data_IF_913835503722
#
_entry.id   IF_913835503722
#
_cell.length_a   1.000
_cell.length_b   1.000
_cell.length_c   1.000
_cell.angle_alpha   90.00
_cell.angle_beta   90.00
_cell.angle_gamma   90.00
#
_symmetry.space_group_name_H-M   'P 1'
#
loop_
_entity.id
_entity.type
_entity.pdbx_description
1 polymer ?
#
# COMPACT_ATOMS: atom_id res chain seq x y z
N UNK A 1 -18.34 -25.79 8.05
CA UNK A 1 -18.23 -24.79 8.17
C UNK A 1 -19.32 -23.92 8.12
N UNK A 2 -20.12 -23.14 8.60
CA UNK A 2 -20.80 -21.89 8.06
C UNK A 2 -19.93 -20.47 7.50
N UNK A 3 -20.30 -19.84 6.94
CA UNK A 3 -19.76 -18.55 6.71
C UNK A 3 -19.12 -17.58 7.74
N UNK A 4 -20.37 -17.57 8.96
CA UNK A 4 -19.91 -17.00 9.76
C UNK A 4 -18.11 -17.43 10.58
N UNK A 5 -18.28 -18.86 10.71
CA UNK A 5 -17.09 -19.80 11.35
C UNK A 5 -16.02 -19.44 10.61
N UNK A 6 -16.07 -19.49 9.05
CA UNK A 6 -14.98 -19.14 8.17
C UNK A 6 -14.41 -17.25 8.28
N UNK A 7 -14.92 -16.71 8.71
CA UNK A 7 -14.87 -15.46 8.89
C UNK A 7 -13.94 -15.36 10.41
N UNK A 8 -14.88 -15.75 11.24
CA UNK A 8 -14.21 -15.86 12.64
C UNK A 8 -12.84 -16.82 12.55
N UNK A 9 -12.64 -17.76 11.97
CA UNK A 9 -11.34 -18.24 11.74
C UNK A 9 -10.75 -17.60 11.29
N UNK A 10 -10.64 -16.75 9.73
CA UNK A 10 -9.98 -15.95 9.32
C UNK A 10 -9.15 -14.49 10.50
N UNK A 11 -10.50 -14.17 10.89
CA UNK A 11 -10.39 -12.94 12.26
C UNK A 11 -9.11 -13.18 13.21
N UNK A 12 -9.27 -14.65 13.13
CA UNK A 12 -8.25 -14.98 14.59
C UNK A 12 -6.85 -15.34 14.32
N UNK A 13 -6.68 -15.34 12.90
CA UNK A 13 -5.71 -15.62 12.53
C UNK A 13 -5.01 -14.81 12.27
N UNK A 14 -5.35 -13.89 11.51
CA UNK A 14 -4.93 -12.45 10.80
C UNK A 14 -4.44 -11.64 12.48
N UNK A 15 -5.59 -12.20 13.01
CA UNK A 15 -5.04 -11.32 14.31
C UNK A 15 -3.94 -11.65 15.21
N UNK A 16 -3.87 -12.87 15.61
CA UNK A 16 -2.89 -13.73 15.82
C UNK A 16 -1.25 -13.35 14.95
N UNK A 17 -1.22 -13.74 13.75
CA UNK A 17 -0.45 -13.34 12.98
C UNK A 17 -0.04 -11.70 13.17
N UNK A 18 -0.53 -11.28 13.34
CA UNK A 18 -0.25 -9.32 13.11
C UNK A 18 0.23 -8.79 14.41
N UNK A 19 -0.56 -9.89 16.01
CA UNK A 19 -0.14 -9.26 17.12
C UNK A 19 1.60 -10.17 17.08
N UNK A 20 1.96 -11.26 16.47
CA UNK A 20 3.19 -11.87 16.22
C UNK A 20 3.93 -11.28 15.64
N UNK A 21 3.58 -10.57 14.40
CA UNK A 21 4.37 -9.40 13.77
C UNK A 21 5.17 -8.12 14.16
N UNK A 22 4.34 -7.48 15.53
CA UNK A 22 4.13 -6.42 15.99
C UNK A 22 5.58 -6.89 16.77
N UNK A 23 5.85 -7.87 17.64
CA UNK A 23 6.59 -8.61 18.86
C UNK A 23 7.82 -8.63 17.66
N UNK A 24 8.15 -9.00 16.34
CA UNK A 24 9.37 -9.27 15.87
C UNK A 24 9.63 -8.27 14.91
N UNK A 25 9.15 -6.98 14.64
CA UNK A 25 9.15 -6.03 13.90
C UNK A 25 9.08 -6.30 12.54
N UNK A 26 8.29 -7.46 12.02
CA UNK A 26 7.58 -7.82 10.85
C UNK A 26 6.59 -6.80 10.09
N UNK A 27 7.16 -5.97 9.47
CA UNK A 27 5.66 -5.43 8.32
C UNK A 27 5.05 -6.69 8.15
N UNK A 28 3.98 -6.00 8.16
CA UNK A 28 2.25 -6.53 7.82
C UNK A 28 1.87 -5.72 6.04
N UNK A 29 1.71 -6.40 5.17
CA UNK A 29 1.33 -6.24 4.02
C UNK A 29 0.05 -6.57 3.28
N UNK A 30 -1.04 -5.67 3.80
CA UNK A 30 -2.17 -5.92 3.59
C UNK A 30 -2.93 -6.12 2.03
N UNK A 31 -3.11 -6.64 1.68
CA UNK A 31 -3.81 -6.33 -0.37
C UNK A 31 -5.30 -6.29 -0.20
N UNK A 32 -6.08 -5.61 -0.91
CA UNK A 32 -7.67 -5.44 -0.88
C UNK A 32 -8.12 -5.61 -2.63
N UNK A 33 -9.63 -5.81 -2.61
CA UNK A 33 -10.11 -5.44 -3.44
C UNK A 33 -10.05 -6.58 -5.02
N UNK A 34 -9.19 -7.69 -4.52
CA UNK A 34 -9.11 -8.40 -6.03
C UNK A 34 -9.88 -9.36 -5.89
N UNK A 35 -10.20 -9.85 -7.05
CA UNK A 35 -11.50 -10.86 -7.79
C UNK A 35 -10.61 -11.56 -8.84
N UNK A 36 -10.61 -13.31 -8.20
CA UNK A 36 -9.70 -13.85 -8.78
C UNK A 36 -10.38 -14.83 -9.71
N UNK A 37 -10.04 -15.40 -10.83
CA UNK A 37 -10.19 -15.98 -12.08
C UNK A 37 -11.87 -15.63 -12.12
N UNK A 38 -12.56 -14.43 -12.17
CA UNK A 38 -14.06 -14.00 -12.96
C UNK A 38 -14.08 -14.75 -13.92
N UNK A 39 -13.69 -15.24 -14.94
CA UNK A 39 -14.07 -16.11 -15.94
C UNK A 39 -14.22 -17.33 -15.70
N UNK A 40 -15.26 -18.51 -15.11
CA UNK A 40 -15.13 -19.25 -15.18
C UNK A 40 -14.57 -20.56 -16.00
N UNK A 41 -15.20 -20.00 -17.37
CA UNK A 41 -14.63 -20.68 -18.80
C UNK A 41 -13.56 -20.69 -18.55
N UNK A 42 -12.49 -19.71 -18.43
CA UNK A 42 -11.20 -20.03 -18.50
C UNK A 42 -10.50 -20.80 -17.54
N UNK A 43 -10.91 -20.72 -16.47
CA UNK A 43 -10.64 -21.15 -15.47
C UNK A 43 -10.50 -22.93 -15.59
N UNK A 44 -11.65 -23.29 -16.56
CA UNK A 44 -11.86 -24.67 -16.25
C UNK A 44 -10.57 -24.91 -17.38
N UNK A 45 -10.56 -24.04 -18.46
CA UNK A 45 -9.31 -24.28 -19.69
C UNK A 45 -8.31 -24.84 -19.48
N UNK A 46 -7.52 -23.31 -18.43
CA UNK A 46 -6.44 -22.85 -18.36
C UNK A 46 -5.80 -22.94 -16.60
N UNK A 47 -6.79 -23.39 -15.74
CA UNK A 47 -6.32 -23.00 -14.50
C UNK A 47 -6.24 -21.69 -13.74
N UNK A 48 -6.12 -21.44 -12.39
CA UNK A 48 -5.67 -20.29 -11.65
C UNK A 48 -4.85 -19.31 -12.30
N UNK A 49 -4.29 -18.25 -11.62
CA UNK A 49 -3.39 -17.21 -12.17
C UNK A 49 -3.60 -17.16 -14.13
N UNK A 50 -4.35 -16.59 -14.55
CA UNK A 50 -3.80 -16.95 -15.69
C UNK A 50 -4.55 -15.45 -16.61
N UNK A 51 -5.31 -14.37 -15.18
CA UNK A 51 -4.66 -13.53 -15.78
C UNK A 51 -6.39 -13.14 -16.03
N UNK A 52 -7.22 -13.58 -15.98
CA UNK A 52 -8.85 -13.20 -15.37
C UNK A 52 -9.36 -12.55 -14.34
N UNK A 53 -8.52 -11.84 -13.67
CA UNK A 53 -8.71 -11.27 -12.60
C UNK A 53 -9.40 -9.88 -12.62
N UNK A 54 -9.83 -9.27 -12.19
CA UNK A 54 -10.77 -7.89 -11.78
C UNK A 54 -10.41 -7.44 -10.28
N UNK A 55 -10.93 -5.90 -9.96
CA UNK A 55 -11.01 -5.26 -9.11
C UNK A 55 -12.54 -5.37 -8.78
N UNK A 56 -12.71 -5.31 -7.17
CA UNK A 56 -14.54 -5.29 -6.43
C UNK A 56 -14.32 -3.52 -5.92
N UNK A 57 -15.37 -3.27 -5.41
CA UNK A 57 -16.06 -2.54 -4.55
C UNK A 57 -16.89 -2.44 -3.49
N UNK A 58 -16.26 -3.48 -2.92
CA UNK A 58 -16.76 -4.18 -1.30
C UNK A 58 -16.25 -3.62 -0.22
N UNK A 59 -17.21 -3.04 0.55
CA UNK A 59 -17.06 -1.96 1.82
C UNK A 59 -15.74 -2.84 2.86
N UNK A 60 -14.65 -2.16 2.71
CA UNK A 60 -13.53 -2.31 3.86
C UNK A 60 -13.38 -1.82 4.88
N UNK A 61 -13.76 -0.71 5.08
CA UNK A 61 -13.56 0.63 5.79
C UNK A 61 -13.76 0.14 7.56
N UNK A 62 -14.88 -0.33 7.50
CA UNK A 62 -15.62 -1.27 8.98
C UNK A 62 -14.88 -1.78 9.61
N UNK A 63 -14.32 -3.21 8.48
CA UNK A 63 -13.93 -4.12 8.65
C UNK A 63 -12.19 -4.23 9.11
N UNK A 64 -11.85 -3.10 8.46
CA UNK A 64 -10.01 -3.10 8.86
C UNK A 64 -10.13 -2.06 9.96
N UNK A 65 -11.09 -1.05 10.22
CA UNK A 65 -11.33 -0.31 11.61
C UNK A 65 -10.91 -1.24 12.50
N UNK A 66 -11.78 -2.06 12.69
CA UNK A 66 -12.28 -3.21 13.77
C UNK A 66 -11.47 -3.58 13.82
N UNK A 67 -10.16 -4.24 13.30
CA UNK A 67 -9.24 -5.43 12.90
C UNK A 67 -8.19 -4.69 13.62
N UNK A 68 -7.62 -3.30 13.45
CA UNK A 68 -6.73 -2.07 13.57
C UNK A 68 -6.52 -2.04 14.96
N UNK A 69 -8.06 -1.52 15.27
CA UNK A 69 -8.56 -1.02 16.82
C UNK A 69 -8.01 -2.44 17.70
N UNK A 70 -8.92 -3.75 17.39
CA UNK A 70 -8.35 -4.36 18.18
C UNK A 70 -6.88 -4.71 18.61
N UNK A 71 -6.21 -5.03 17.16
CA UNK A 71 -4.57 -4.84 17.93
C UNK A 71 -4.37 -3.74 18.74
N UNK A 72 -4.40 -2.18 18.18
CA UNK A 72 -4.38 -1.28 19.11
C UNK A 72 -4.52 -1.22 20.38
N UNK A 73 -5.63 -1.40 21.18
CA UNK A 73 -5.94 -1.73 22.61
C UNK A 73 -5.02 -2.61 23.36
N UNK A 74 -4.18 -3.53 22.29
CA UNK A 74 -3.22 -4.24 23.28
C UNK A 74 -1.99 -3.13 22.73
N UNK A 75 -1.83 -2.75 22.32
CA UNK A 75 -0.29 -1.79 21.78
C UNK A 75 0.54 -2.70 20.97
N UNK A 76 -0.67 -3.60 20.33
CA UNK A 76 0.25 -4.55 19.22
C UNK A 76 0.01 -4.48 17.26
N UNK A 77 -0.27 -3.15 16.89
CA UNK A 77 -0.09 -2.55 15.70
C UNK A 77 1.12 -3.12 15.29
N UNK A 78 1.08 -3.83 14.46
CA UNK A 78 2.89 -3.69 13.70
C UNK A 78 2.75 -3.06 12.70
N UNK A 79 3.92 -2.41 12.41
CA UNK A 79 4.26 -1.28 10.70
C UNK A 79 3.38 -2.38 9.65
N UNK A 80 2.56 -1.63 9.20
CA UNK A 80 1.09 -1.98 8.09
C UNK A 80 1.28 -1.12 7.18
N UNK A 81 1.68 -1.72 5.42
CA UNK A 81 1.41 -1.34 4.41
C UNK A 81 -0.17 -1.61 3.80
N UNK A 82 -0.85 -0.69 3.57
CA UNK A 82 -2.05 -1.16 3.08
C UNK A 82 -2.36 -0.98 1.86
N UNK A 83 -2.30 -2.33 0.41
CA UNK A 83 -2.68 -1.79 -0.64
C UNK A 83 -4.11 -2.46 -1.18
N UNK A 84 -4.54 -1.43 -2.12
CA UNK A 84 -5.77 -1.79 -2.91
C UNK A 84 -5.72 -1.91 -4.56
N UNK A 85 -6.95 -2.59 -5.16
CA UNK A 85 -6.95 -2.75 -6.33
C UNK A 85 -8.03 -1.85 -6.99
N UNK A 86 -8.49 -0.86 -6.09
CA UNK A 86 -9.39 -0.26 -6.60
C UNK A 86 -9.06 1.36 -5.98
N UNK A 87 -8.45 2.14 -6.90
CA UNK A 87 -8.54 3.41 -6.14
C UNK A 87 -9.55 4.59 -5.32
N UNK A 88 -10.72 3.92 -5.63
CA UNK A 88 -11.81 4.57 -4.43
C UNK A 88 -11.50 4.45 -3.21
N UNK A 89 -10.68 3.35 -2.70
CA UNK A 89 -10.27 2.89 -1.43
C UNK A 89 -9.45 3.89 -0.80
N UNK A 90 -8.57 4.50 -1.75
CA UNK A 90 -7.28 5.16 -1.14
C UNK A 90 -7.85 6.71 -0.58
N UNK A 91 -8.81 6.95 -0.42
CA UNK A 91 -9.30 8.03 0.78
C UNK A 91 -8.95 7.56 1.97
N UNK A 92 -10.31 6.22 1.72
CA UNK A 92 -10.87 5.64 3.48
C UNK A 92 -9.26 5.17 3.74
N UNK A 93 -8.25 4.27 2.94
CA UNK A 93 -7.40 3.38 3.40
C UNK A 93 -5.79 4.93 4.19
N UNK A 94 -6.01 5.82 3.05
CA UNK A 94 -5.11 6.99 4.21
C UNK A 94 -5.49 7.69 5.06
N UNK A 95 -6.96 7.92 5.11
CA UNK A 95 -7.20 8.47 6.35
C UNK A 95 -7.18 7.26 7.68
N UNK A 96 -7.83 6.31 7.23
CA UNK A 96 -7.41 5.24 8.62
C UNK A 96 -6.44 5.09 8.73
N UNK A 97 -5.47 4.98 8.30
CA UNK A 97 -3.60 4.69 8.14
C UNK A 97 -3.52 5.65 9.40
N UNK A 98 -3.74 7.19 9.02
CA UNK A 98 -3.60 8.09 9.92
C UNK A 98 -4.30 7.87 11.44
N UNK A 99 -5.12 7.44 11.78
CA UNK A 99 -5.80 7.15 12.87
C UNK A 99 -4.53 6.16 14.16
N UNK A 100 -3.68 5.29 13.10
CA UNK A 100 -2.90 4.09 13.85
C UNK A 100 -1.39 4.83 13.71
N UNK A 101 -1.18 5.75 13.59
CA UNK A 101 0.21 6.54 13.95
C UNK A 101 0.91 6.39 14.71
N UNK A 102 2.19 6.22 15.40
CA UNK A 102 2.12 6.34 16.77
C UNK A 102 4.03 6.64 16.46
N UNK A 103 5.15 6.50 17.41
CA UNK A 103 6.48 7.41 17.63
C UNK A 103 7.44 6.34 16.47
N UNK A 104 6.63 5.61 15.51
CA UNK A 104 7.44 5.52 14.14
C UNK A 104 7.64 6.10 12.70
N UNK A 105 8.16 6.66 12.45
CA UNK A 105 7.85 7.40 11.02
C UNK A 105 6.98 7.03 9.92
N UNK A 106 5.99 7.37 9.80
CA UNK A 106 5.30 6.08 8.49
C UNK A 106 4.95 4.98 8.74
N UNK A 107 4.66 4.51 10.21
CA UNK A 107 4.59 2.77 10.74
C UNK A 107 3.58 2.46 9.58
N UNK A 108 2.15 3.17 9.63
CA UNK A 108 1.19 2.93 8.49
C UNK A 108 1.17 3.28 7.26
N UNK A 109 1.46 2.84 6.31
CA UNK A 109 1.71 3.36 4.80
C UNK A 109 0.59 2.89 3.64
N UNK A 110 0.27 4.03 2.89
CA UNK A 110 -0.77 3.73 1.72
C UNK A 110 0.40 3.05 1.14
N UNK A 111 0.08 1.64 0.29
CA UNK A 111 1.21 1.16 -0.82
C UNK A 111 0.85 1.75 -1.99
N UNK A 112 1.88 1.66 -2.44
CA UNK A 112 1.92 2.06 -4.04
C UNK A 112 0.65 1.91 -4.89
N UNK A 113 0.53 2.60 -5.71
CA UNK A 113 -0.21 2.05 -6.54
C UNK A 113 0.09 0.62 -7.18
N UNK A 114 -0.91 -0.10 -7.03
CA UNK A 114 -0.57 -1.86 -6.98
C UNK A 114 -1.50 -2.43 -8.34
N UNK A 115 -0.98 -2.91 -9.35
CA UNK A 115 -1.15 -4.05 -10.16
C UNK A 115 -1.81 -3.57 -11.55
N UNK A 116 -3.34 -3.67 -11.31
CA UNK A 116 -4.37 -2.66 -12.45
C UNK A 116 -4.33 -1.10 -12.59
N UNK A 117 -3.49 -0.52 -11.40
CA UNK A 117 -3.23 0.71 -11.46
C UNK A 117 -1.76 1.20 -11.01
N UNK A 118 -0.95 0.33 -11.05
CA UNK A 118 0.30 0.34 -11.63
C UNK A 118 1.23 0.94 -12.96
N UNK A 119 0.29 1.86 -13.15
CA UNK A 119 1.00 3.01 -14.54
C UNK A 119 0.94 4.38 -13.78
N UNK A 120 1.02 5.18 -14.84
CA UNK A 120 1.68 7.14 -14.96
C UNK A 120 0.17 7.16 -13.88
N UNK A 121 -1.23 7.37 -14.15
CA UNK A 121 -2.10 7.64 -13.87
C UNK A 121 -1.98 7.65 -12.71
N UNK A 122 -2.44 6.16 -12.04
CA UNK A 122 -2.37 5.37 -10.99
C UNK A 122 -1.40 6.26 -10.10
N UNK A 123 -0.17 5.35 -10.10
CA UNK A 123 0.92 6.34 -9.41
C UNK A 123 0.80 7.90 -8.91
N UNK A 124 0.57 9.08 -10.05
CA UNK A 124 0.33 9.90 -9.51
C UNK A 124 -0.87 10.41 -8.86
N UNK A 125 -2.19 9.49 -9.29
CA UNK A 125 -3.40 9.80 -8.68
C UNK A 125 -2.85 9.13 -6.72
N UNK A 126 -2.13 8.09 -6.65
CA UNK A 126 -2.25 7.35 -5.24
C UNK A 126 -0.95 8.34 -4.47
N UNK A 127 -0.09 8.92 -5.21
CA UNK A 127 1.09 10.27 -4.88
C UNK A 127 0.34 11.23 -4.42
N UNK A 128 -0.72 11.66 -5.02
CA UNK A 128 -1.22 12.90 -4.76
C UNK A 128 -1.71 12.82 -4.02
N UNK A 129 -3.10 11.72 -3.82
CA UNK A 129 -3.43 11.56 -2.54
C UNK A 129 -2.64 11.47 -1.35
N UNK A 130 -1.61 10.54 -1.30
CA UNK A 130 -0.69 10.66 -0.01
C UNK A 130 -0.24 11.78 -0.11
N UNK A 131 -0.14 12.65 -0.85
CA UNK A 131 0.43 14.06 -0.20
C UNK A 131 -0.42 14.99 0.61
N UNK A 132 -1.79 14.98 0.25
CA UNK A 132 -2.37 15.64 0.92
C UNK A 132 -3.38 15.10 2.02
N UNK A 133 -3.39 13.90 2.26
CA UNK A 133 -4.08 13.51 3.51
C UNK A 133 -2.96 12.21 4.73
N UNK A 134 -1.53 12.35 4.06
CA UNK A 134 -0.47 11.78 4.54
C UNK A 134 0.75 12.55 4.43
N UNK A 135 1.91 11.06 4.80
CA UNK A 135 3.26 11.95 4.76
C UNK A 135 4.01 11.23 3.76
N UNK A 136 3.66 11.94 2.09
CA UNK A 136 4.56 11.52 1.25
C UNK A 136 5.95 11.33 1.49
N UNK A 137 6.93 12.22 2.15
CA UNK A 137 8.04 12.05 2.34
C UNK A 137 8.56 10.59 3.02
N UNK A 138 7.44 10.45 3.90
CA UNK A 138 7.87 8.86 4.49
C UNK A 138 7.40 8.00 3.75
N UNK A 139 6.48 7.79 2.24
CA UNK A 139 6.23 7.26 1.59
C UNK A 139 7.65 6.26 1.64
N UNK A 140 7.36 4.61 1.59
CA UNK A 140 8.68 4.06 0.88
C UNK A 140 8.41 3.49 -0.52
N UNK A 141 8.06 4.35 -1.50
CA UNK A 141 8.21 4.03 -3.16
C UNK A 141 7.25 2.66 -3.45
N UNK A 142 7.74 2.40 -4.50
CA UNK A 142 7.18 1.51 -5.48
C UNK A 142 7.49 0.24 -4.99
N UNK A 143 6.66 -1.19 -5.21
CA UNK A 143 7.52 -2.72 -5.03
C UNK A 143 6.79 -2.79 -6.86
N UNK A 144 7.61 -3.81 -7.42
CA UNK A 144 6.84 -4.26 -8.72
C UNK A 144 6.35 -5.23 -8.68
N UNK A 145 6.33 -6.28 -7.48
CA UNK A 145 5.48 -7.23 -7.10
C UNK A 145 5.08 -8.15 -8.43
N UNK A 146 6.48 -8.41 -9.36
CA UNK A 146 6.59 -8.85 -10.22
C UNK A 146 7.33 -10.17 -10.33
N UNK A 147 7.08 -11.50 -10.88
CA UNK A 147 7.88 -12.46 -11.24
C UNK A 147 8.81 -12.48 -12.63
N UNK A 148 8.84 -11.56 -12.56
CA UNK A 148 10.04 -11.25 -14.26
C UNK A 148 11.08 -10.27 -13.25
N UNK A 149 12.57 -10.83 -14.01
CA UNK A 149 13.47 -9.93 -14.03
C UNK A 149 13.46 -8.94 -14.82
N UNK A 150 13.25 -8.61 -16.03
CA UNK A 150 12.40 -7.35 -16.43
C UNK A 150 11.58 -6.70 -15.64
N UNK A 151 11.21 -6.55 -14.95
CA UNK A 151 10.24 -6.05 -14.33
C UNK A 151 11.09 -4.74 -13.33
N UNK A 152 12.26 -4.92 -13.17
CA UNK A 152 13.20 -4.12 -12.43
C UNK A 152 13.56 -2.82 -12.86
N UNK A 153 13.20 -2.52 -14.12
CA UNK A 153 12.86 -1.48 -15.27
C UNK A 153 11.89 -0.06 -15.06
N UNK A 154 10.85 -1.13 -14.07
CA UNK A 154 9.51 -0.33 -13.83
C UNK A 154 10.22 0.75 -12.60
N UNK A 155 11.25 0.10 -11.61
CA UNK A 155 11.37 1.38 -10.97
C UNK A 155 12.14 2.59 -11.05
N UNK A 156 12.83 2.50 -12.08
CA UNK A 156 12.83 3.73 -12.92
C UNK A 156 12.18 4.42 -13.42
N UNK A 157 10.77 3.50 -14.02
CA UNK A 157 9.47 4.54 -14.56
C UNK A 157 8.99 5.11 -13.26
N UNK A 158 8.63 4.41 -12.38
CA UNK A 158 8.48 5.13 -11.39
C UNK A 158 9.23 6.52 -10.84
N UNK A 159 10.41 5.82 -10.40
CA UNK A 159 11.52 7.40 -10.60
C UNK A 159 11.28 8.78 -11.03
N UNK A 160 10.63 8.64 -12.55
CA UNK A 160 10.44 9.26 -13.64
C UNK A 160 9.00 10.11 -13.15
N UNK A 161 8.19 9.45 -12.50
CA UNK A 161 6.96 9.91 -12.46
C UNK A 161 7.02 10.75 -10.69
N UNK A 162 7.87 9.84 -9.91
CA UNK A 162 7.91 10.31 -8.92
C UNK A 162 8.95 12.30 -9.12
N UNK A 163 10.10 12.11 -10.01
CA UNK A 163 10.64 13.35 -10.30
C UNK A 163 9.42 14.18 -11.02
N UNK A 164 8.87 13.97 -11.96
CA UNK A 164 7.75 14.68 -12.45
C UNK A 164 6.82 15.33 -11.86
N UNK A 165 6.18 14.30 -10.77
CA UNK A 165 5.53 15.44 -9.61
C UNK A 165 5.96 16.49 -8.58
N UNK A 166 7.25 16.06 -8.59
CA UNK A 166 7.77 16.98 -7.56
C UNK A 166 8.48 18.41 -8.15
N UNK A 167 9.09 17.77 -9.39
CA UNK A 167 9.32 19.16 -10.64
C UNK A 167 8.27 20.47 -10.74
N UNK A 168 6.88 19.48 -11.22
CA UNK A 168 5.75 19.84 -11.75
C UNK A 168 5.38 20.71 -10.49
N UNK A 169 5.06 20.38 -9.21
CA UNK A 169 4.88 21.17 -7.55
C UNK A 169 5.74 22.61 -7.77
N UNK A 170 7.28 22.02 -8.08
CA UNK A 170 8.03 23.37 -7.78
C UNK A 170 7.85 24.57 -8.58
N UNK A 171 7.43 24.03 -9.84
CA UNK A 171 7.73 25.14 -11.32
C UNK A 171 6.16 25.82 -10.80
N UNK A 172 5.18 24.85 -10.06
CA UNK A 172 3.99 25.43 -9.98
C UNK A 172 3.73 26.73 -8.73
N UNK A 173 4.82 26.25 -7.93
CA UNK A 173 4.76 27.07 -6.23
C UNK A 173 4.06 26.38 -5.73
N UNK A 174 3.19 25.13 -5.69
CA UNK A 174 2.69 24.39 -4.48
C UNK A 174 3.93 24.40 -3.59
N UNK A 175 5.14 23.35 -3.57
CA UNK A 175 6.10 23.37 -2.83
C UNK A 175 7.48 23.76 -3.06
N UNK A 176 8.37 24.37 -2.23
CA UNK A 176 9.75 25.02 -2.39
C UNK A 176 10.67 24.38 -3.15
N UNK A 177 10.81 25.43 -4.09
CA UNK A 177 12.00 25.24 -5.45
C UNK A 177 13.56 25.09 -4.66
N UNK A 178 13.51 24.21 -3.38
CA UNK A 178 14.69 23.94 -2.90
C UNK A 178 14.98 22.31 -3.47
N UNK A 179 16.05 22.18 -4.34
CA UNK A 179 16.96 21.08 -5.06
C UNK A 179 17.57 20.04 -4.23
N UNK A 180 18.07 20.81 -3.41
CA UNK A 180 18.64 19.67 -1.92
C UNK A 180 17.87 18.83 -1.57
N UNK A 181 16.49 19.62 -0.75
CA UNK A 181 15.31 19.39 0.19
C UNK A 181 14.64 18.44 -0.75
N UNK A 182 14.48 18.98 -2.54
CA UNK A 182 13.40 17.93 -2.95
C UNK A 182 14.42 16.39 -3.58
N UNK A 183 15.73 16.84 -3.55
CA UNK A 183 16.45 15.57 -3.88
C UNK A 183 16.49 14.53 -3.07
N UNK A 184 16.67 14.79 -1.52
CA UNK A 184 16.48 14.53 -0.37
C UNK A 184 14.96 13.15 -0.46
N UNK A 185 14.30 14.33 -0.76
CA UNK A 185 13.22 13.27 -0.25
C UNK A 185 12.54 12.23 -1.27
N UNK A 186 12.76 12.60 -2.93
CA UNK A 186 13.06 11.73 -4.03
C UNK A 186 13.91 10.59 -3.52
N UNK A 187 15.07 10.76 -2.72
CA UNK A 187 16.13 9.42 -2.56
C UNK A 187 15.38 8.85 -1.77
N UNK A 188 14.89 10.00 -0.43
CA UNK A 188 14.28 8.48 0.31
C UNK A 188 12.89 7.75 -0.11
N UNK A 189 12.08 8.15 -1.14
CA UNK A 189 11.22 7.82 -1.28
C UNK A 189 11.64 6.39 -2.24
N UNK A 190 12.71 6.76 -2.99
CA UNK A 190 13.16 5.76 -3.75
C UNK A 190 13.92 4.93 -3.69
N UNK A 191 14.66 4.74 -2.15
CA UNK A 191 15.36 3.54 -1.36
C UNK A 191 15.36 4.00 -0.15
N UNK A 192 15.46 5.12 0.54
CA UNK A 192 16.14 5.34 2.40
C UNK A 192 15.25 4.65 3.22
N UNK A 193 13.49 5.19 2.52
CA UNK A 193 12.33 5.04 3.55
C UNK A 193 12.17 3.57 3.61
N UNK A 194 12.31 2.43 2.49
CA UNK A 194 11.88 1.39 2.62
C UNK A 194 12.94 0.61 3.16
N UNK A 195 14.57 0.72 2.90
CA UNK A 195 15.17 0.73 3.97
C UNK A 195 15.58 0.63 5.03
N UNK A 196 14.93 1.61 5.80
CA UNK A 196 14.60 2.01 7.42
C UNK A 196 13.33 1.64 7.45
N UNK A 197 12.69 1.51 6.98
CA UNK A 197 11.19 0.68 7.41
C UNK A 197 11.28 -1.03 7.68
N UNK A 198 12.16 -1.77 6.84
CA UNK A 198 12.52 -3.04 6.51
C UNK A 198 13.90 -3.54 7.73
N UNK A 199 14.41 -2.74 7.47
CA UNK A 199 15.66 -2.84 8.23
C UNK A 199 16.43 -2.51 9.64
N UNK A 200 15.25 -1.47 10.19
CA UNK A 200 15.87 -0.47 11.20
C UNK A 200 15.02 -1.02 12.15
#
# INVERSE_FOLDING_TARGET
LSEVEVEAYKTFVLTHLARAYAKRDIAMQLHFASIRDSNGLMFKALGPDTGYDASHDKELAQGLSAFLNNLSQTGEVPKTILYTLNPKDYYTLATLMGCYQDGIPGKMQLGSAWWFADHKDGMEEQMKLLGNVGLLPRFIGMLTDSRSFLSYSRHEYFRRILCNIFGTWAEEGEIPNDMDMLGNVVRNISFGNAKAYFEG
#
